data_IF_541234956307
#
_entry.id   IF_541234956307
#
_cell.length_a   1.000
_cell.length_b   1.000
_cell.length_c   1.000
_cell.angle_alpha   90.00
_cell.angle_beta   90.00
_cell.angle_gamma   90.00
#
_symmetry.space_group_name_H-M   'P 1'
#
loop_
_entity.id
_entity.type
_entity.pdbx_description
1 polymer ?
#
# COMPACT_ATOMS: atom_id res chain seq x y z
N UNK A 1 47.61 -10.90 -33.05
CA UNK A 1 46.14 -9.88 -32.98
C UNK A 1 45.29 -10.69 -32.83
N UNK A 2 44.92 -10.35 -30.86
CA UNK A 2 44.11 -10.21 -30.11
C UNK A 2 42.32 -10.21 -30.67
N UNK A 3 41.23 -11.55 -30.12
CA UNK A 3 40.28 -10.95 -30.62
C UNK A 3 39.64 -9.96 -29.61
N UNK A 4 38.68 -8.70 -30.72
CA UNK A 4 37.62 -7.85 -30.31
C UNK A 4 36.82 -8.77 -29.99
N UNK A 5 36.80 -9.86 -28.99
CA UNK A 5 35.27 -9.85 -28.18
C UNK A 5 34.13 -8.85 -28.14
N UNK A 6 33.16 -8.43 -29.11
CA UNK A 6 32.18 -7.29 -29.39
C UNK A 6 31.64 -7.21 -27.90
N UNK A 7 31.89 -6.56 -26.94
CA UNK A 7 30.85 -6.21 -25.40
C UNK A 7 29.24 -6.12 -26.05
N UNK A 8 28.69 -7.10 -24.92
CA UNK A 8 27.56 -7.61 -25.27
C UNK A 8 27.00 -6.32 -25.61
N UNK A 9 26.01 -5.37 -26.46
CA UNK A 9 25.28 -4.04 -26.23
C UNK A 9 24.57 -4.08 -25.10
N UNK A 10 24.62 -3.92 -24.07
CA UNK A 10 23.49 -3.82 -22.85
C UNK A 10 22.86 -2.74 -22.72
N UNK A 11 21.43 -3.61 -23.04
CA UNK A 11 20.34 -2.48 -23.41
C UNK A 11 20.11 -0.92 -22.55
N UNK A 12 20.76 0.03 -23.41
CA UNK A 12 20.26 1.39 -23.07
C UNK A 12 18.97 1.77 -21.92
N UNK A 13 17.83 0.81 -22.30
CA UNK A 13 16.76 0.82 -21.25
C UNK A 13 16.64 0.37 -20.31
N UNK A 14 17.33 -0.12 -20.21
CA UNK A 14 17.83 -1.25 -18.76
C UNK A 14 18.92 -0.31 -17.56
N UNK A 15 19.67 0.28 -18.31
CA UNK A 15 20.29 0.99 -17.81
C UNK A 15 20.04 2.12 -17.12
N UNK A 16 18.80 2.80 -17.87
CA UNK A 16 18.23 4.02 -17.25
C UNK A 16 16.74 3.59 -16.53
N UNK A 17 16.49 2.26 -16.53
CA UNK A 17 15.71 1.86 -15.37
C UNK A 17 16.43 1.68 -13.69
N UNK A 18 17.32 0.96 -14.62
CA UNK A 18 17.93 0.83 -13.01
C UNK A 18 19.33 1.98 -12.56
N UNK A 19 19.08 2.86 -13.64
CA UNK A 19 20.21 3.96 -12.62
C UNK A 19 19.26 5.06 -12.19
N UNK A 20 17.68 4.86 -12.52
CA UNK A 20 16.50 5.66 -11.90
C UNK A 20 16.42 5.15 -10.47
N UNK A 21 16.45 5.63 -8.98
CA UNK A 21 15.96 5.22 -7.78
C UNK A 21 14.47 4.89 -8.12
N UNK A 22 13.73 4.95 -8.62
CA UNK A 22 12.40 4.64 -9.01
C UNK A 22 12.22 3.02 -8.52
N UNK A 23 13.10 2.02 -9.07
CA UNK A 23 12.47 0.92 -8.89
C UNK A 23 12.86 0.50 -7.52
N UNK A 24 13.60 0.86 -6.66
CA UNK A 24 13.82 0.63 -4.97
C UNK A 24 12.55 1.54 -4.72
N UNK A 25 12.31 3.05 -4.60
CA UNK A 25 10.96 3.19 -4.26
C UNK A 25 9.91 2.07 -4.49
N UNK A 26 9.30 1.93 -5.76
CA UNK A 26 8.24 1.04 -6.28
C UNK A 26 8.19 -0.15 -5.22
N UNK A 27 9.63 -0.65 -5.19
CA UNK A 27 10.04 -1.91 -4.27
C UNK A 27 9.57 -1.54 -2.73
N UNK A 28 10.11 -1.07 -2.63
CA UNK A 28 9.53 -0.23 -1.20
C UNK A 28 7.81 0.11 -0.80
N UNK A 29 7.02 0.24 -2.06
CA UNK A 29 6.07 0.92 -1.87
C UNK A 29 5.36 -0.59 -1.03
N UNK A 30 5.72 -1.80 -2.50
CA UNK A 30 4.71 -2.75 -2.47
C UNK A 30 5.47 -3.16 -1.00
N UNK A 31 6.51 -3.65 -0.57
CA UNK A 31 6.60 -3.97 0.79
C UNK A 31 5.82 -3.13 1.99
N UNK A 32 5.81 -1.95 1.55
CA UNK A 32 5.30 -0.95 2.98
C UNK A 32 4.05 -0.97 2.73
N UNK A 33 3.14 -1.62 1.55
CA UNK A 33 1.45 -1.90 1.83
C UNK A 33 1.52 -3.50 1.91
N UNK A 34 2.56 -4.04 1.78
CA UNK A 34 2.23 -5.50 2.55
C UNK A 34 2.52 -5.72 3.75
N UNK A 35 3.17 -4.67 4.83
CA UNK A 35 3.83 -4.97 5.70
C UNK A 35 2.57 -4.19 7.16
N UNK A 36 1.91 -3.04 6.06
CA UNK A 36 0.97 -2.42 6.72
C UNK A 36 -0.22 -3.66 6.96
N UNK A 37 -0.94 -4.53 5.56
CA UNK A 37 -1.69 -5.58 5.28
C UNK A 37 -1.61 -6.71 6.52
N UNK A 38 -0.23 -6.68 6.91
CA UNK A 38 0.12 -8.11 7.30
C UNK A 38 -0.17 -7.87 8.88
N UNK A 39 0.34 -6.36 9.38
CA UNK A 39 0.08 -5.77 10.45
C UNK A 39 -1.24 -5.83 10.64
N UNK A 40 -2.10 -5.48 10.05
CA UNK A 40 -3.14 -5.27 10.47
C UNK A 40 -4.10 -6.19 10.58
N UNK A 41 -3.91 -7.67 9.68
CA UNK A 41 -4.25 -8.87 10.28
C UNK A 41 -3.86 -9.55 11.48
N UNK A 42 -2.86 -8.85 11.60
CA UNK A 42 -1.92 -9.92 13.18
C UNK A 42 -2.78 -9.31 14.39
N UNK A 43 -2.84 -8.27 14.02
CA UNK A 43 -4.20 -7.23 15.00
C UNK A 43 -5.49 -7.81 15.26
N UNK A 44 -5.81 -8.49 14.20
CA UNK A 44 -7.06 -8.92 14.13
C UNK A 44 -7.54 -9.91 14.90
N UNK A 45 -6.16 -11.09 14.89
CA UNK A 45 -6.22 -12.60 15.29
C UNK A 45 -6.79 -13.39 14.90
N UNK A 46 -7.68 -13.12 13.84
CA UNK A 46 -8.78 -13.87 12.82
C UNK A 46 -8.42 -14.91 11.76
N UNK A 47 -7.58 -14.88 11.14
CA UNK A 47 -6.76 -15.41 10.16
C UNK A 47 -5.50 -15.80 9.90
N UNK A 48 -4.49 -14.65 10.89
CA UNK A 48 -3.00 -14.85 10.97
C UNK A 48 -2.65 -14.97 12.58
N UNK A 49 -2.46 -15.92 13.39
CA UNK A 49 -2.27 -16.09 14.71
C UNK A 49 -1.29 -16.75 15.04
N UNK A 50 0.23 -16.09 15.57
CA UNK A 50 1.25 -16.61 16.04
C UNK A 50 1.03 -17.67 17.06
N UNK A 51 1.74 -18.84 16.96
CA UNK A 51 1.53 -19.41 18.25
C UNK A 51 2.35 -18.77 19.02
N UNK A 52 1.98 -19.31 20.77
CA UNK A 52 2.89 -18.63 22.24
C UNK A 52 4.32 -19.33 21.74
N UNK A 53 4.39 -20.30 21.35
CA UNK A 53 5.85 -20.41 21.45
C UNK A 53 6.83 -19.90 20.83
N UNK A 54 6.47 -19.17 19.49
CA UNK A 54 7.67 -18.26 19.05
C UNK A 54 8.32 -17.58 19.86
N UNK A 55 9.94 -17.55 19.71
CA UNK A 55 10.55 -16.74 20.99
C UNK A 55 10.85 -15.34 20.69
N UNK A 56 10.33 -14.64 19.75
CA UNK A 56 10.31 -13.42 19.55
C UNK A 56 9.08 -12.48 19.45
N UNK A 57 7.96 -13.31 19.11
CA UNK A 57 6.89 -12.55 18.28
C UNK A 57 5.40 -13.65 18.90
N UNK A 58 5.74 -14.77 19.84
CA UNK A 58 4.84 -15.61 21.06
C UNK A 58 4.52 -14.25 21.90
N UNK A 59 2.83 -15.01 22.36
CA UNK A 59 2.55 -14.26 23.14
C UNK A 59 1.72 -12.97 22.96
N UNK A 60 0.71 -13.14 23.36
CA UNK A 60 -0.48 -11.67 23.41
C UNK A 60 0.09 -10.58 23.05
N UNK A 61 0.73 -9.97 24.22
CA UNK A 61 1.87 -8.84 23.87
C UNK A 61 2.22 -8.69 23.36
N UNK A 62 3.39 -9.75 22.58
CA UNK A 62 4.40 -9.41 22.30
C UNK A 62 3.64 -9.53 20.24
N UNK A 63 3.01 -10.23 20.10
CA UNK A 63 2.01 -10.09 18.70
C UNK A 63 1.71 -8.52 18.49
N UNK A 64 0.78 -8.20 19.49
CA UNK A 64 0.43 -6.94 19.18
C UNK A 64 1.43 -5.94 18.97
N UNK A 65 2.32 -5.85 19.43
CA UNK A 65 3.74 -5.23 19.87
C UNK A 65 4.62 -5.13 18.27
N UNK A 66 4.52 -6.05 17.93
CA UNK A 66 5.05 -6.47 16.97
C UNK A 66 4.44 -6.19 15.56
N UNK A 67 3.37 -6.22 15.61
CA UNK A 67 2.22 -6.08 14.51
C UNK A 67 1.86 -4.66 14.85
N UNK A 68 1.94 -4.01 15.89
CA UNK A 68 2.26 -2.25 15.53
C UNK A 68 3.61 -1.66 15.04
N UNK A 69 4.83 -2.36 14.83
CA UNK A 69 5.89 -2.40 14.82
C UNK A 69 5.82 -2.39 13.06
N UNK A 70 5.87 -3.73 12.78
CA UNK A 70 5.24 -3.71 11.28
C UNK A 70 4.50 -2.15 10.73
N UNK A 71 3.31 -2.23 10.81
CA UNK A 71 2.91 -1.43 10.86
C UNK A 71 3.53 0.24 10.58
N UNK A 72 4.10 0.58 11.77
CA UNK A 72 4.84 1.74 11.70
C UNK A 72 5.99 1.95 10.42
N UNK A 73 7.07 0.72 9.95
CA UNK A 73 7.70 0.30 9.50
C UNK A 73 7.31 0.51 7.86
N UNK A 74 6.19 -0.50 7.83
CA UNK A 74 5.55 -0.16 6.30
C UNK A 74 4.90 1.39 6.17
N UNK A 75 4.34 2.05 7.36
CA UNK A 75 3.83 3.65 6.96
C UNK A 75 5.27 4.46 6.70
N UNK A 76 6.70 4.47 7.35
CA UNK A 76 7.60 4.80 7.26
C UNK A 76 8.13 4.87 5.54
N UNK A 77 8.22 3.44 5.23
CA UNK A 77 8.25 3.31 3.91
C UNK A 77 7.59 4.17 2.66
N UNK A 78 6.01 4.05 2.86
CA UNK A 78 5.22 5.01 2.40
C UNK A 78 5.85 6.52 2.01
N UNK A 79 5.71 6.75 3.55
CA UNK A 79 6.66 8.41 3.58
C UNK A 79 7.55 8.71 3.27
N UNK A 80 8.38 7.96 3.37
CA UNK A 80 9.84 7.80 2.16
C UNK A 80 9.94 7.64 0.76
N UNK A 81 9.04 7.01 0.36
CA UNK A 81 8.75 6.51 -1.37
C UNK A 81 7.50 8.09 -1.52
N UNK A 82 6.66 8.21 -1.02
CA UNK A 82 5.95 9.56 -1.42
C UNK A 82 7.24 10.66 -1.41
N UNK A 83 7.61 10.89 -0.81
CA UNK A 83 8.27 12.20 -0.53
C UNK A 83 9.30 11.98 -2.34
N UNK A 84 9.91 10.68 -2.47
CA UNK A 84 11.08 11.19 -3.53
C UNK A 84 9.90 11.00 -4.30
N UNK A 85 8.88 10.69 -4.50
CA UNK A 85 7.88 11.02 -6.18
C UNK A 85 7.47 12.22 -6.07
N UNK A 86 7.09 12.83 -4.65
CA UNK A 86 6.82 14.05 -4.64
C UNK A 86 7.75 15.35 -5.14
N UNK A 87 9.23 14.67 -4.65
CA UNK A 87 10.25 16.34 -4.75
C UNK A 87 10.36 16.79 -6.29
N UNK A 88 9.96 15.82 -7.38
CA UNK A 88 10.15 16.87 -8.62
C UNK A 88 8.70 17.07 -8.83
N UNK A 89 7.84 16.35 -8.83
CA UNK A 89 6.45 17.08 -8.52
C UNK A 89 5.90 18.47 -8.41
N UNK A 90 6.27 18.87 -6.85
CA UNK A 90 6.30 19.91 -5.84
C UNK A 90 7.29 20.74 -7.21
N UNK A 91 8.66 20.83 -7.98
CA UNK A 91 9.38 21.89 -8.77
C UNK A 91 8.46 21.93 -9.80
N UNK A 92 7.61 21.04 -10.95
CA UNK A 92 6.98 21.11 -11.49
C UNK A 92 5.43 21.94 -11.36
N UNK A 93 5.38 22.13 -9.87
CA UNK A 93 3.83 22.23 -9.29
C UNK A 93 4.28 23.80 -9.62
N UNK A 94 5.31 24.24 -9.12
CA UNK A 94 5.59 25.75 -8.80
C UNK A 94 5.85 26.03 -10.48
N UNK A 95 6.14 25.67 -11.52
CA UNK A 95 5.95 26.35 -12.58
C UNK A 95 4.61 26.06 -13.61
N UNK A 96 4.05 25.53 -12.42
CA UNK A 96 2.41 25.39 -13.53
C UNK A 96 1.75 27.13 -12.41
N UNK A 97 1.75 28.06 -13.44
CA UNK A 97 1.48 29.66 -13.62
C UNK A 97 -0.28 29.17 -13.71
N UNK A 98 -0.97 28.23 -13.13
CA UNK A 98 -2.15 28.45 -13.55
C UNK A 98 -3.75 27.46 -12.09
N UNK A 99 -2.70 26.85 -11.57
CA UNK A 99 -3.40 26.03 -10.35
C UNK A 99 -4.35 27.03 -9.67
N UNK A 100 -5.65 27.42 -9.66
CA UNK A 100 -6.82 28.01 -8.69
C UNK A 100 -7.16 26.94 -7.36
N UNK A 101 -6.14 27.00 -6.39
CA UNK A 101 -6.39 26.12 -5.41
C UNK A 101 -7.63 25.64 -4.86
N UNK A 102 -9.01 26.99 -5.32
CA UNK A 102 -10.07 26.46 -5.01
C UNK A 102 -10.61 25.41 -5.76
N UNK A 103 -10.24 25.55 -6.88
CA UNK A 103 -11.13 24.18 -7.92
C UNK A 103 -10.83 23.31 -7.42
N UNK A 104 -8.94 22.88 -7.22
CA UNK A 104 -8.69 21.96 -6.80
C UNK A 104 -9.55 21.34 -5.63
N UNK A 105 -9.06 21.58 -4.87
CA UNK A 105 -9.85 21.49 -3.34
C UNK A 105 -11.26 20.91 -3.67
N UNK A 106 -12.07 21.41 -4.32
CA UNK A 106 -13.39 21.41 -5.25
C UNK A 106 -13.12 19.66 -5.53
N UNK A 107 -12.60 19.59 -6.40
CA UNK A 107 -12.19 17.95 -7.13
C UNK A 107 -12.13 17.44 -5.75
N UNK A 108 -11.15 17.69 -5.14
CA UNK A 108 -10.94 16.72 -3.78
C UNK A 108 -11.77 16.17 -3.05
N UNK A 109 -12.79 17.37 -2.88
CA UNK A 109 -13.78 16.75 -2.22
C UNK A 109 -15.15 15.89 -2.79
N UNK A 110 -15.08 16.32 -4.37
CA UNK A 110 -16.20 15.23 -4.87
C UNK A 110 -15.76 13.78 -5.07
N UNK A 111 -14.26 13.85 -5.06
CA UNK A 111 -13.76 12.56 -4.91
C UNK A 111 -13.54 11.63 -3.49
N UNK A 112 -13.69 12.21 -2.44
CA UNK A 112 -13.79 11.65 -1.34
C UNK A 112 -15.51 11.64 -1.35
N UNK A 113 -16.22 12.26 -1.46
CA UNK A 113 -17.71 12.44 -1.09
C UNK A 113 -18.02 11.19 -1.93
N UNK A 114 -17.85 10.91 -3.33
CA UNK A 114 -18.01 9.73 -4.27
C UNK A 114 -17.30 8.24 -3.29
N UNK A 115 -16.10 8.45 -2.69
CA UNK A 115 -15.93 7.13 -2.08
C UNK A 115 -15.76 7.08 -1.13
N UNK A 116 -17.04 8.01 -0.23
CA UNK A 116 -17.76 7.62 1.29
C UNK A 116 -19.24 7.00 0.45
N UNK A 117 -19.59 7.29 -0.51
CA UNK A 117 -20.85 7.03 -0.85
C UNK A 117 -20.95 5.47 -1.68
N UNK A 118 -19.60 4.93 -2.16
CA UNK A 118 -18.87 3.64 -2.37
C UNK A 118 -18.70 3.00 -1.18
N UNK A 119 -18.08 3.58 -0.26
CA UNK A 119 -17.85 3.02 1.32
C UNK A 119 -19.33 2.46 2.07
N UNK A 120 -20.13 3.45 1.92
CA UNK A 120 -21.67 3.10 1.58
C UNK A 120 -22.15 2.03 1.29
N UNK A 121 -21.72 1.94 -0.09
CA UNK A 121 -22.82 0.57 -0.62
C UNK A 121 -21.94 -0.87 -0.26
N UNK A 122 -20.88 -0.64 0.10
CA UNK A 122 -20.34 -1.84 0.16
C UNK A 122 -20.41 -2.37 1.55
N UNK A 123 -21.08 -1.70 2.99
CA UNK A 123 -21.64 -1.93 4.22
C UNK A 123 -22.83 -2.60 4.02
N UNK A 124 -23.26 -1.74 2.72
CA UNK A 124 -24.87 -2.39 2.65
C UNK A 124 -24.59 -3.74 1.61
N UNK A 125 -23.53 -3.60 0.94
CA UNK A 125 -23.83 -5.34 0.44
C UNK A 125 -23.22 -6.54 1.31
N UNK A 126 -22.71 -5.71 2.57
CA UNK A 126 -21.92 -6.79 3.11
C UNK A 126 -23.41 -7.47 4.16
N UNK A 127 -24.46 -6.38 4.29
CA UNK A 127 -25.59 -6.78 5.29
C UNK A 127 -26.36 -7.43 4.50
N UNK A 128 -26.70 -7.18 3.42
CA UNK A 128 -27.53 -8.03 2.62
C UNK A 128 -26.74 -9.26 2.23
N UNK A 129 -25.79 -9.56 2.06
CA UNK A 129 -25.22 -10.87 2.16
C UNK A 129 -25.08 -11.30 3.33
N UNK A 130 -25.07 -10.97 4.17
CA UNK A 130 -25.07 -11.77 5.76
C UNK A 130 -26.32 -11.97 6.40
N UNK A 131 -27.87 -11.97 6.03
CA UNK A 131 -29.07 -11.63 5.60
C UNK A 131 -29.48 -12.83 4.84
N UNK A 132 -29.03 -12.43 3.78
CA UNK A 132 -28.91 -14.13 2.88
C UNK A 132 -28.05 -14.94 3.07
N UNK A 133 -27.00 -15.30 3.59
CA UNK A 133 -26.47 -16.20 4.54
C UNK A 133 -27.01 -16.63 6.00
N UNK A 134 -27.78 -16.01 6.34
CA UNK A 134 -28.55 -16.02 7.57
C UNK A 134 -29.53 -16.77 7.27
N UNK A 135 -30.63 -16.58 6.15
CA UNK A 135 -31.75 -17.05 5.47
C UNK A 135 -31.54 -18.45 5.50
N UNK A 136 -30.60 -18.57 4.64
CA UNK A 136 -30.18 -19.89 3.70
C UNK A 136 -29.75 -20.60 4.94
N UNK A 137 -28.66 -20.23 5.84
CA UNK A 137 -28.57 -21.64 7.16
C UNK A 137 -29.80 -21.81 7.86
N UNK A 138 -31.10 -20.69 8.22
CA UNK A 138 -32.52 -21.10 8.75
C UNK A 138 -33.23 -21.81 8.25
N UNK A 139 -33.26 -22.17 7.02
CA UNK A 139 -33.81 -23.14 6.05
C UNK A 139 -33.17 -24.21 5.69
N UNK A 140 -31.93 -24.77 5.98
CA UNK A 140 -31.05 -25.48 5.77
C UNK A 140 -30.82 -26.62 7.35
N UNK A 141 -31.49 -26.14 8.09
CA UNK A 141 -31.89 -26.80 9.58
C UNK A 141 -33.12 -26.42 10.04
#
# INVERSE_FOLDING_TARGET
MAEKMKAEKKNRVVEYLLSEHKLENYLLLFLGLFAIELGVILLQGKLLTIPEEAWLIGGKTNTIVFSWVLIGLGAISIVLVASSFYRPSFTEIRHITGLKWKEFLWNVVKVVLFSVVLALFFIGCDWVIEKIIQLLKNTLY
#
